data_IF_832861820700
#
_entry.id   IF_832861820700
#
_cell.length_a   1.000
_cell.length_b   1.000
_cell.length_c   1.000
_cell.angle_alpha   90.00
_cell.angle_beta   90.00
_cell.angle_gamma   90.00
#
_symmetry.space_group_name_H-M   'P 1'
#
loop_
_entity.id
_entity.type
_entity.pdbx_description
1 polymer ?
#
# COMPACT_ATOMS: atom_id res chain seq x y z
N UNK A 1 -6.90 -8.30 25.64
CA UNK A 1 -6.81 -8.03 23.90
C UNK A 1 -7.04 -6.79 24.16
N UNK A 2 -6.26 -6.16 23.19
CA UNK A 2 -6.19 -4.78 22.93
C UNK A 2 -7.05 -4.30 21.76
N UNK A 3 -8.77 -4.23 22.01
CA UNK A 3 -9.52 -3.82 21.47
C UNK A 3 -9.18 -2.69 20.13
N UNK A 4 -8.41 -1.95 20.64
CA UNK A 4 -8.00 -0.82 19.63
C UNK A 4 -7.08 -1.01 18.83
N UNK A 5 -6.12 -1.90 18.70
CA UNK A 5 -5.86 -2.39 17.61
C UNK A 5 -6.22 -3.60 16.74
N UNK A 6 -7.57 -4.44 17.07
CA UNK A 6 -8.08 -5.15 16.37
C UNK A 6 -9.05 -4.16 15.47
N UNK A 7 -9.53 -2.78 16.05
CA UNK A 7 -10.49 -2.12 14.79
C UNK A 7 -9.21 -1.13 13.87
N UNK A 8 -7.86 -0.66 14.58
CA UNK A 8 -6.44 -0.32 13.40
C UNK A 8 -7.02 -1.19 12.48
N UNK A 9 -6.46 -2.42 12.55
CA UNK A 9 -6.91 -3.60 11.54
C UNK A 9 -7.45 -3.70 11.16
N UNK A 10 -9.16 -3.99 11.23
CA UNK A 10 -10.04 -3.50 10.34
C UNK A 10 -10.18 -2.47 9.15
N UNK A 11 -9.74 -0.73 10.28
CA UNK A 11 -9.66 -0.32 9.35
C UNK A 11 -8.85 0.17 8.44
N UNK A 12 -7.39 -0.46 8.41
CA UNK A 12 -6.09 -0.63 7.22
C UNK A 12 -7.00 -1.99 6.03
N UNK A 13 -7.41 -3.02 6.29
CA UNK A 13 -8.31 -3.75 5.60
C UNK A 13 -9.12 -2.94 4.71
N UNK A 14 -9.93 -2.02 5.45
CA UNK A 14 -10.95 -1.65 4.51
C UNK A 14 -10.50 -0.26 3.79
N UNK A 15 -9.16 -0.14 4.25
CA UNK A 15 -7.98 0.92 3.17
C UNK A 15 -8.13 0.28 1.66
N UNK A 16 -7.38 -1.29 1.94
CA UNK A 16 -7.00 -2.51 1.15
C UNK A 16 -8.42 -2.66 0.18
N UNK A 17 -8.85 -2.18 0.70
CA UNK A 17 -10.51 -2.87 0.00
C UNK A 17 -10.40 -1.66 -0.86
N UNK A 18 -10.58 0.10 -1.12
CA UNK A 18 -10.78 0.83 -1.38
C UNK A 18 -10.04 1.04 -2.48
N UNK A 19 -8.16 0.50 -2.19
CA UNK A 19 -7.33 0.67 -3.27
C UNK A 19 -7.72 -0.36 -4.31
N UNK A 20 -7.89 -1.60 -3.70
CA UNK A 20 -8.24 -2.77 -4.64
C UNK A 20 -9.45 -2.01 -5.60
N UNK A 21 -10.66 -1.58 -4.95
CA UNK A 21 -11.67 -1.10 -6.24
C UNK A 21 -11.03 0.14 -7.16
N UNK A 22 -10.35 1.14 -6.25
CA UNK A 22 -9.71 2.16 -7.38
C UNK A 22 -8.80 1.48 -8.54
N UNK A 23 -7.94 0.45 -8.11
CA UNK A 23 -7.09 0.05 -9.51
C UNK A 23 -8.00 -0.44 -10.53
N UNK A 24 -8.97 -1.71 -10.01
CA UNK A 24 -10.06 -2.18 -10.99
C UNK A 24 -10.81 -0.97 -11.93
N UNK A 25 -10.48 -0.21 -11.44
CA UNK A 25 -11.52 1.03 -11.80
C UNK A 25 -10.61 1.80 -12.79
N UNK A 26 -9.52 2.01 -12.40
CA UNK A 26 -8.83 2.44 -13.49
C UNK A 26 -8.32 1.12 -14.32
N UNK A 27 -7.93 0.36 -14.42
CA UNK A 27 -8.38 -0.94 -15.41
C UNK A 27 -9.38 -0.79 -16.51
N UNK A 28 -10.10 -0.51 -15.99
CA UNK A 28 -11.62 -0.21 -17.01
C UNK A 28 -11.49 0.90 -17.82
N UNK A 29 -10.44 1.97 -16.62
CA UNK A 29 -10.64 3.48 -17.49
C UNK A 29 -9.75 3.72 -18.61
N UNK A 30 -8.23 2.42 -18.47
CA UNK A 30 -7.75 2.25 -19.37
C UNK A 30 -8.32 1.99 -21.04
N UNK A 31 -9.11 0.77 -20.54
CA UNK A 31 -9.09 0.03 -21.46
C UNK A 31 -10.71 0.88 -22.42
N UNK A 32 -11.38 1.77 -22.29
CA UNK A 32 -12.01 3.01 -22.50
C UNK A 32 -11.27 3.91 -22.99
N UNK A 33 -9.51 3.94 -22.74
CA UNK A 33 -8.73 5.39 -23.00
C UNK A 33 -9.41 6.70 -22.42
N UNK A 34 -10.23 6.55 -21.37
CA UNK A 34 -10.74 7.83 -20.31
C UNK A 34 -9.20 8.41 -19.65
N UNK A 35 -8.71 9.09 -20.22
CA UNK A 35 -7.33 9.86 -19.89
C UNK A 35 -7.81 10.41 -18.16
N UNK A 36 -9.07 11.58 -18.27
CA UNK A 36 -9.56 12.01 -17.13
C UNK A 36 -9.63 11.22 -16.45
N UNK A 37 -10.65 10.19 -16.56
CA UNK A 37 -11.29 9.26 -15.55
C UNK A 37 -9.96 8.73 -15.00
N UNK A 38 -8.79 8.18 -15.65
CA UNK A 38 -7.73 7.59 -14.86
C UNK A 38 -6.81 8.81 -13.92
N UNK A 39 -6.68 10.16 -14.77
CA UNK A 39 -6.22 10.89 -13.79
C UNK A 39 -6.94 11.40 -12.44
N UNK A 40 -8.25 11.66 -12.06
CA UNK A 40 -9.28 11.69 -11.12
C UNK A 40 -8.82 10.14 -10.24
N UNK A 41 -8.89 9.14 -10.54
CA UNK A 41 -8.77 8.10 -10.04
C UNK A 41 -7.22 7.72 -9.25
N UNK A 42 -6.18 8.26 -9.96
CA UNK A 42 -4.92 8.41 -9.86
C UNK A 42 -4.70 9.15 -8.56
N UNK A 43 -4.92 10.32 -9.37
CA UNK A 43 -5.07 11.07 -7.35
C UNK A 43 -5.64 10.70 -6.06
N UNK A 44 -6.60 10.43 -6.18
CA UNK A 44 -7.43 9.50 -5.06
C UNK A 44 -6.84 8.22 -4.54
N UNK A 45 -6.28 7.44 -5.42
CA UNK A 45 -5.56 6.44 -5.18
C UNK A 45 -3.81 6.79 -4.23
N UNK A 46 -3.36 7.63 -4.72
CA UNK A 46 -2.03 8.23 -4.72
C UNK A 46 -2.52 9.26 -3.36
N UNK A 47 -3.31 9.99 -2.85
CA UNK A 47 -3.63 10.29 -1.26
C UNK A 47 -3.81 8.88 -0.28
N UNK A 48 -5.01 8.48 -0.57
CA UNK A 48 -5.22 7.09 -0.02
C UNK A 48 -4.03 6.09 0.41
N UNK A 49 -2.98 5.91 -0.45
CA UNK A 49 -1.65 5.20 -0.29
C UNK A 49 -0.67 5.70 0.64
N UNK A 50 -0.63 7.13 0.18
CA UNK A 50 0.11 8.18 1.07
C UNK A 50 -0.14 8.28 2.45
N UNK A 51 -1.53 8.11 3.11
CA UNK A 51 -2.38 8.26 4.10
C UNK A 51 -2.30 6.98 5.29
N UNK A 52 -1.97 5.92 3.97
CA UNK A 52 -2.24 4.02 4.70
C UNK A 52 -0.72 3.94 4.94
N UNK A 53 0.23 4.56 4.22
CA UNK A 53 1.67 3.83 3.67
C UNK A 53 2.26 5.14 5.64
N UNK A 54 1.00 6.26 5.73
CA UNK A 54 1.90 6.84 6.89
C UNK A 54 1.27 6.20 8.44
N UNK A 55 0.19 5.56 8.65
CA UNK A 55 -0.56 5.09 9.28
C UNK A 55 0.54 3.77 9.72
N UNK A 56 0.62 3.21 8.63
CA UNK A 56 1.51 2.08 9.19
C UNK A 56 3.36 2.00 9.57
N UNK A 57 3.53 2.67 9.03
CA UNK A 57 4.84 3.91 9.88
C UNK A 57 4.83 4.24 11.06
N UNK A 58 3.78 4.79 11.27
CA UNK A 58 3.34 5.67 12.46
C UNK A 58 3.35 4.85 13.90
N UNK A 59 2.40 3.84 13.37
CA UNK A 59 1.74 2.81 14.36
C UNK A 59 1.88 1.34 13.89
N UNK A 60 1.80 1.02 13.15
CA UNK A 60 1.98 -0.74 12.91
C UNK A 60 3.17 -1.11 12.96
N UNK A 61 4.23 -0.82 12.69
CA UNK A 61 5.62 -0.63 12.04
C UNK A 61 6.49 -0.30 13.57
N UNK A 62 5.85 0.60 14.09
CA UNK A 62 6.56 1.53 15.78
C UNK A 62 6.18 0.06 16.72
N UNK A 63 5.35 -0.23 16.67
CA UNK A 63 4.73 -1.38 17.75
C UNK A 63 5.12 -2.45 18.16
N UNK A 64 5.23 -2.90 16.83
CA UNK A 64 5.53 -4.02 16.68
C UNK A 64 7.50 -4.30 17.08
N UNK A 65 7.70 -2.90 16.72
CA UNK A 65 9.45 -2.77 17.06
C UNK A 65 9.27 -2.63 18.65
N UNK A 66 8.76 -1.70 18.90
CA UNK A 66 8.82 -1.52 20.70
C UNK A 66 8.40 -2.94 21.62
N UNK A 67 7.09 -3.50 20.98
CA UNK A 67 7.06 -4.68 21.64
C UNK A 67 8.39 -5.84 21.29
N UNK A 68 8.76 -5.68 20.40
CA UNK A 68 10.04 -6.55 20.07
C UNK A 68 10.81 -6.47 21.28
N UNK A 69 11.45 -5.15 21.11
CA UNK A 69 12.49 -4.46 22.04
C UNK A 69 11.99 -4.80 23.48
N UNK A 70 10.61 -4.53 24.26
CA UNK A 70 10.14 -4.82 25.86
C UNK A 70 10.56 -6.49 25.50
N UNK A 71 9.69 -6.76 25.00
CA UNK A 71 9.93 -8.48 25.40
C UNK A 71 11.00 -9.48 24.98
N UNK A 72 12.31 -8.78 24.36
CA UNK A 72 13.33 -8.88 24.11
C UNK A 72 13.24 -10.24 22.86
N UNK A 73 12.46 -9.72 22.13
CA UNK A 73 11.90 -11.08 21.04
C UNK A 73 12.63 -10.46 19.92
N UNK A 74 14.23 -10.98 19.54
CA UNK A 74 14.96 -10.76 18.53
C UNK A 74 14.53 -10.83 17.19
N UNK A 75 13.94 -11.74 16.66
CA UNK A 75 13.24 -13.00 15.41
C UNK A 75 12.16 -11.89 15.39
N UNK A 76 11.26 -11.09 16.00
CA UNK A 76 10.36 -10.29 14.84
C UNK A 76 10.93 -8.74 15.17
N UNK A 77 11.71 -8.16 15.99
CA UNK A 77 12.66 -6.85 15.32
C UNK A 77 13.47 -7.11 13.92
N UNK A 78 13.70 -8.28 13.83
CA UNK A 78 14.74 -9.04 12.15
C UNK A 78 13.91 -8.52 11.19
N UNK A 79 12.50 -9.82 11.03
CA UNK A 79 11.67 -9.98 10.68
C UNK A 79 11.16 -8.19 9.92
N UNK A 80 10.53 -7.62 11.18
CA UNK A 80 9.77 -6.31 10.92
C UNK A 80 10.59 -5.15 10.03
N UNK A 81 11.81 -5.65 10.45
CA UNK A 81 12.84 -4.57 9.42
C UNK A 81 12.87 -4.82 7.91
N UNK A 82 13.05 -6.09 8.18
CA UNK A 82 13.16 -7.17 6.26
C UNK A 82 12.18 -6.69 5.49
N UNK A 83 10.79 -6.91 6.55
CA UNK A 83 9.77 -6.46 5.95
C UNK A 83 9.47 -4.88 5.67
N UNK A 84 9.59 -3.80 6.44
CA UNK A 84 9.69 -2.54 5.79
C UNK A 84 10.51 -1.78 4.81
N UNK A 85 11.43 -2.99 5.11
CA UNK A 85 12.73 -2.64 3.70
C UNK A 85 11.78 -2.87 2.74
N UNK A 86 11.27 -3.71 2.51
CA UNK A 86 10.92 -4.45 1.43
C UNK A 86 9.45 -3.55 0.89
N UNK A 87 8.76 -3.44 1.92
CA UNK A 87 7.84 -2.59 1.42
C UNK A 87 8.22 -1.03 1.04
N UNK A 88 9.15 -0.29 1.99
CA UNK A 88 9.51 0.64 1.54
C UNK A 88 9.54 1.13 -0.45
N UNK A 89 10.56 -0.09 -0.60
CA UNK A 89 10.89 -0.79 -1.83
C UNK A 89 10.07 -0.49 -2.93
N UNK A 90 8.83 -1.11 -2.38
CA UNK A 90 7.10 -0.98 -2.98
C UNK A 90 6.61 0.13 -3.26
N UNK A 91 6.77 0.73 -2.14
CA UNK A 91 6.24 2.32 -1.63
C UNK A 91 7.12 3.46 -3.03
N UNK A 92 8.09 3.13 -2.80
CA UNK A 92 8.96 3.91 -3.81
C UNK A 92 8.47 3.90 -5.28
N UNK A 93 8.53 2.72 -6.13
CA UNK A 93 7.84 2.34 -7.16
C UNK A 93 6.82 3.28 -7.55
N UNK A 94 5.82 2.52 -6.76
CA UNK A 94 4.42 3.04 -7.15
C UNK A 94 4.46 4.92 -6.72
N UNK A 95 5.32 5.57 -5.91
CA UNK A 95 5.33 6.74 -6.31
C UNK A 95 6.17 7.60 -7.37
N UNK A 96 6.69 6.38 -7.80
CA UNK A 96 7.66 6.60 -9.13
C UNK A 96 6.76 6.91 -10.00
N UNK A 97 5.75 5.70 -9.71
CA UNK A 97 4.44 5.55 -10.89
C UNK A 97 3.99 6.70 -11.42
N UNK A 98 3.59 7.95 -10.20
CA UNK A 98 2.75 8.50 -9.79
C UNK A 98 3.20 9.69 -10.28
N UNK A 99 4.37 10.03 -10.15
CA UNK A 99 5.43 11.06 -10.69
C UNK A 99 5.97 11.32 -11.92
N UNK A 100 5.97 9.70 -12.47
CA UNK A 100 6.06 9.81 -14.08
C UNK A 100 4.49 9.83 -15.03
N UNK A 101 3.37 9.84 -14.39
CA UNK A 101 1.77 10.29 -14.81
C UNK A 101 1.37 11.47 -13.99
N UNK A 102 2.03 12.32 -13.74
CA UNK A 102 1.02 13.74 -12.63
C UNK A 102 -0.46 13.86 -13.49
N UNK A 103 -0.67 13.47 -14.34
CA UNK A 103 -1.85 14.45 -15.13
C UNK A 103 -2.45 13.65 -16.52
N UNK A 104 -3.48 14.05 -16.67
CA UNK A 104 -4.21 13.88 -18.06
C UNK A 104 -2.98 13.84 -19.37
N UNK A 105 -2.91 15.02 -19.47
CA UNK A 105 -1.69 15.05 -20.30
C UNK A 105 -0.55 14.04 -20.60
N UNK A 106 0.03 13.72 -19.27
CA UNK A 106 1.07 13.18 -19.38
C UNK A 106 0.57 11.82 -19.92
N UNK A 107 -0.52 10.97 -19.25
CA UNK A 107 -1.21 9.63 -19.19
C UNK A 107 -1.44 9.79 -20.97
N UNK A 108 -1.74 10.81 -21.23
CA UNK A 108 -2.66 10.44 -23.10
C UNK A 108 -0.89 10.59 -23.89
N UNK A 109 0.04 11.24 -23.36
CA UNK A 109 1.60 10.91 -24.40
C UNK A 109 2.26 9.81 -24.24
N UNK A 110 1.75 9.06 -23.29
CA UNK A 110 2.59 7.91 -23.06
C UNK A 110 1.59 6.47 -22.36
N UNK A 111 0.71 6.49 -23.58
CA UNK A 111 -0.59 5.95 -22.78
C UNK A 111 0.08 4.02 -23.41
N UNK A 112 0.32 3.94 -24.64
CA UNK A 112 1.14 2.64 -24.35
C UNK A 112 1.74 1.97 -23.17
N UNK A 113 2.97 2.72 -22.84
CA UNK A 113 4.16 2.84 -21.64
C UNK A 113 3.45 3.11 -20.32
N UNK A 114 2.08 3.64 -20.14
CA UNK A 114 1.25 3.66 -19.11
C UNK A 114 0.45 2.66 -18.63
N UNK A 115 -0.11 1.91 -19.34
CA UNK A 115 -0.86 0.25 -19.22
C UNK A 115 0.35 -0.95 -18.79
N UNK A 116 1.53 -0.83 -19.59
CA UNK A 116 2.51 -2.13 -18.76
C UNK A 116 2.99 -1.16 -17.41
N UNK A 117 3.22 0.13 -17.17
CA UNK A 117 3.89 0.45 -16.14
C UNK A 117 2.69 0.77 -15.16
N UNK A 118 1.36 0.77 -15.22
CA UNK A 118 0.40 0.19 -14.19
C UNK A 118 0.01 -1.09 -14.22
N UNK A 119 0.01 -1.68 -14.86
CA UNK A 119 0.42 -3.01 -14.44
C UNK A 119 1.24 -3.81 -13.34
N UNK A 120 2.76 -3.20 -13.01
CA UNK A 120 3.46 -3.10 -12.43
C UNK A 120 2.93 -2.97 -11.03
N UNK A 121 2.51 -1.72 -11.03
CA UNK A 121 1.75 -1.48 -10.01
C UNK A 121 0.63 -1.91 -9.43
N UNK A 122 0.13 -2.58 -10.68
CA UNK A 122 -0.98 -3.57 -10.00
C UNK A 122 -0.70 -4.36 -8.99
N UNK A 123 0.68 -5.47 -9.28
CA UNK A 123 1.48 -6.17 -9.15
C UNK A 123 2.02 -6.06 -7.42
N UNK A 124 2.86 -4.45 -7.76
CA UNK A 124 3.16 -4.12 -6.37
C UNK A 124 2.18 -3.88 -5.11
N UNK A 125 1.55 -3.62 -5.71
CA UNK A 125 -0.01 -3.16 -4.53
C UNK A 125 -0.67 -4.43 -3.94
N UNK A 126 -0.38 -5.35 -5.10
CA UNK A 126 -1.41 -6.58 -4.51
C UNK A 126 -0.44 -7.37 -4.22
N UNK A 127 1.12 -7.29 -4.46
CA UNK A 127 1.81 -7.77 -3.26
C UNK A 127 2.17 -7.52 -2.30
N UNK A 128 2.10 -6.15 -1.86
CA UNK A 128 1.97 -5.43 -0.59
C UNK A 128 1.03 -5.62 0.44
N UNK A 129 -0.67 -5.57 -0.43
CA UNK A 129 -1.76 -6.13 0.46
C UNK A 129 -1.38 -7.45 1.05
N UNK A 130 -1.33 -8.62 0.01
CA UNK A 130 -1.00 -9.59 0.65
C UNK A 130 -0.37 -10.01 1.93
N UNK A 131 0.72 -9.11 1.27
CA UNK A 131 2.22 -9.90 2.59
C UNK A 131 1.73 -8.98 3.71
N UNK A 132 0.82 -7.93 3.53
CA UNK A 132 0.14 -6.86 4.96
C UNK A 132 -0.63 -7.99 5.98
N UNK A 133 -1.81 -8.48 4.70
CA UNK A 133 -2.80 -9.18 5.38
C UNK A 133 -2.18 -10.60 5.94
N UNK A 134 -1.54 -11.06 5.34
CA UNK A 134 -1.42 -12.63 5.83
C UNK A 134 0.32 -13.16 6.59
N UNK A 135 0.95 -11.81 6.67
CA UNK A 135 2.37 -11.72 7.62
C UNK A 135 2.36 -11.30 8.40
N UNK A 136 2.03 -9.62 8.32
CA UNK A 136 2.52 -8.45 9.18
C UNK A 136 1.29 -8.51 10.13
N UNK A 137 0.20 -8.65 9.92
CA UNK A 137 -0.93 -8.27 10.53
C UNK A 137 -1.23 -9.41 11.71
N UNK A 138 -1.15 -10.82 11.34
CA UNK A 138 -1.60 -12.16 12.20
C UNK A 138 0.29 -11.72 13.17
N UNK A 139 1.54 -11.17 13.05
CA UNK A 139 2.69 -10.91 13.57
C UNK A 139 1.99 -9.48 14.06
N UNK A 140 1.37 -8.54 14.13
CA UNK A 140 0.65 -7.40 14.87
C UNK A 140 -0.29 -7.96 15.72
N UNK A 141 -1.31 -8.55 15.92
CA UNK A 141 -2.31 -9.03 16.06
C UNK A 141 -1.68 -10.50 17.59
N UNK A 142 -1.06 -11.31 16.85
CA UNK A 142 -0.06 -12.14 17.89
C UNK A 142 0.79 -11.08 19.33
N UNK A 143 1.54 -10.65 18.66
CA UNK A 143 2.44 -9.44 19.56
C UNK A 143 1.52 -8.48 20.32
N UNK A 144 1.06 -7.56 19.57
CA UNK A 144 0.53 -6.17 20.17
C UNK A 144 -0.89 -6.04 20.08
N UNK A 145 -1.72 -7.13 20.15
CA UNK A 145 -3.34 -7.00 20.04
C UNK A 145 -3.25 -7.78 21.41
#
# INVERSE_FOLDING_TARGET
MNELNKDYLMELKGEHKTVARLIEEIKGLIQKKDTQGIAAHMVTLKSGLLSHLKKEDDKLYADLLKTAKEKNIEMVSITVNTFSTEMKGIAARILGFFDKYPNKDEIARITADFSKDFQGVYEDIMKRVNNEEKVLYPMYEKHCC
#
